data_IF_286847659177
#
_entry.id   IF_286847659177
#
_cell.length_a   1.000
_cell.length_b   1.000
_cell.length_c   1.000
_cell.angle_alpha   90.00
_cell.angle_beta   90.00
_cell.angle_gamma   90.00
#
_symmetry.space_group_name_H-M   'P 1'
#
loop_
_entity.id
_entity.type
_entity.pdbx_description
1 polymer ?
#
# COMPACT_ATOMS: atom_id res chain seq x y z
N UNK A 1 -28.50 15.33 -30.32
CA UNK A 1 -27.68 14.47 -30.20
C UNK A 1 -27.38 13.89 -28.49
N UNK A 2 -27.91 12.79 -28.54
CA UNK A 2 -27.58 12.76 -26.80
C UNK A 2 -26.08 12.76 -26.85
N UNK A 3 -25.42 12.91 -25.16
CA UNK A 3 -24.29 12.71 -25.11
C UNK A 3 -23.52 11.52 -24.72
N UNK A 4 -22.70 10.68 -25.49
CA UNK A 4 -22.27 9.38 -25.13
C UNK A 4 -22.57 9.09 -23.70
N UNK A 5 -22.94 7.66 -23.41
CA UNK A 5 -23.42 6.96 -22.56
C UNK A 5 -21.69 7.17 -21.77
N UNK A 6 -21.02 7.93 -21.03
CA UNK A 6 -19.86 7.20 -20.07
C UNK A 6 -20.03 6.16 -19.27
N UNK A 7 -20.42 5.61 -19.21
CA UNK A 7 -20.25 4.31 -18.34
C UNK A 7 -20.47 3.42 -19.16
N UNK A 8 -19.97 3.05 -20.43
CA UNK A 8 -19.86 1.80 -21.27
C UNK A 8 -17.84 1.80 -21.57
N UNK A 9 -17.17 1.88 -20.29
CA UNK A 9 -15.84 1.28 -19.68
C UNK A 9 -15.50 1.60 -18.72
N UNK A 10 -16.45 1.12 -17.56
CA UNK A 10 -15.90 1.11 -16.17
C UNK A 10 -15.49 -0.52 -16.10
N UNK A 11 -14.91 -0.81 -15.51
CA UNK A 11 -14.53 -2.40 -14.92
C UNK A 11 -15.57 -2.35 -14.47
N UNK A 12 -16.27 -3.73 -13.87
CA UNK A 12 -17.43 -4.06 -12.91
C UNK A 12 -16.36 -4.68 -11.96
N UNK A 13 -14.96 -4.66 -11.82
CA UNK A 13 -14.14 -4.91 -10.98
C UNK A 13 -13.55 -3.74 -9.70
N UNK A 14 -13.71 -3.95 -8.92
CA UNK A 14 -12.76 -2.64 -7.67
C UNK A 14 -11.71 -3.48 -6.83
N UNK A 15 -10.52 -2.27 -6.60
CA UNK A 15 -9.64 -3.05 -5.68
C UNK A 15 -10.35 -3.19 -4.50
N UNK A 16 -10.37 -4.16 -3.40
CA UNK A 16 -10.97 -4.79 -2.26
C UNK A 16 -9.75 -4.51 -0.98
N UNK A 17 -8.53 -4.77 -1.10
CA UNK A 17 -7.40 -5.31 -1.16
C UNK A 17 -6.19 -5.67 -1.84
N UNK A 18 -5.09 -4.56 -1.75
CA UNK A 18 -3.89 -4.87 -2.45
C UNK A 18 -2.62 -4.71 -1.45
N UNK A 19 -1.27 -5.07 -1.99
CA UNK A 19 -0.01 -5.10 -1.18
C UNK A 19 0.54 -4.67 -2.59
N UNK A 20 2.21 -4.06 -2.16
CA UNK A 20 2.95 -3.52 -2.88
C UNK A 20 3.83 -4.75 -2.87
N UNK A 21 4.61 -5.15 -4.16
CA UNK A 21 5.57 -6.00 -4.06
C UNK A 21 6.99 -5.57 -4.23
N UNK A 22 7.76 -6.03 -3.23
CA UNK A 22 9.87 -5.64 -3.19
C UNK A 22 10.32 -7.18 -3.68
N UNK A 23 11.23 -6.54 -4.31
CA UNK A 23 12.38 -7.93 -4.10
C UNK A 23 12.66 -8.67 -3.43
N UNK A 24 13.35 -9.75 -2.65
CA UNK A 24 13.66 -10.36 -1.32
C UNK A 24 15.53 -10.00 -1.27
N UNK A 25 15.58 -9.43 -0.05
CA UNK A 25 17.10 -9.18 -0.20
C UNK A 25 17.65 -10.73 0.80
N UNK A 26 18.83 -10.86 0.78
CA UNK A 26 19.39 -11.72 1.96
C UNK A 26 18.58 -12.20 3.07
N UNK A 27 18.33 -11.39 3.51
CA UNK A 27 17.68 -11.25 4.91
C UNK A 27 16.33 -11.55 5.14
N UNK A 28 15.55 -11.69 4.17
CA UNK A 28 13.95 -12.32 3.59
C UNK A 28 14.41 -13.70 3.52
N UNK A 29 14.79 -14.58 4.38
CA UNK A 29 15.15 -15.81 3.94
C UNK A 29 14.25 -16.79 3.24
N UNK A 30 12.52 -17.06 3.53
CA UNK A 30 11.80 -17.56 2.47
C UNK A 30 11.96 -16.89 1.08
N UNK A 31 11.34 -15.82 1.12
CA UNK A 31 11.28 -14.78 -0.70
C UNK A 31 12.89 -14.86 -0.92
N UNK A 32 13.79 -14.76 -0.31
CA UNK A 32 15.20 -15.22 -1.28
C UNK A 32 15.32 -17.12 -1.51
N UNK A 33 15.37 -17.60 -0.31
CA UNK A 33 15.11 -18.77 -0.85
C UNK A 33 14.30 -19.99 -1.95
N UNK A 34 12.65 -18.95 -1.82
CA UNK A 34 11.70 -19.58 -2.12
C UNK A 34 11.50 -20.50 -1.55
N UNK A 35 10.42 -21.77 -2.18
CA UNK A 35 9.64 -22.77 -1.93
C UNK A 35 9.77 -23.71 -2.76
N UNK A 36 9.65 -25.23 -2.02
CA UNK A 36 9.48 -26.16 -3.05
C UNK A 36 8.44 -27.12 -2.32
N UNK A 37 7.39 -26.65 -3.14
CA UNK A 37 6.27 -27.50 -2.78
C UNK A 37 5.50 -27.31 -1.60
N UNK A 38 5.51 -26.13 -1.50
CA UNK A 38 4.31 -24.96 -0.25
C UNK A 38 3.76 -24.36 -0.57
N UNK A 39 3.47 -24.17 0.79
CA UNK A 39 1.92 -23.58 0.74
C UNK A 39 1.80 -22.42 1.51
N UNK A 40 1.08 -21.32 1.02
CA UNK A 40 0.91 -20.13 1.27
C UNK A 40 -0.10 -19.86 1.46
N UNK A 41 -0.50 -19.38 3.01
CA UNK A 41 -2.13 -18.79 3.27
C UNK A 41 -2.07 -17.06 3.94
N UNK A 42 -2.50 -16.37 3.03
CA UNK A 42 -2.71 -14.94 3.41
C UNK A 42 -4.53 -15.26 3.88
N UNK A 43 -4.63 -14.19 5.30
CA UNK A 43 -5.72 -13.80 5.95
C UNK A 43 -5.40 -12.33 5.49
N UNK A 44 -6.64 -11.71 4.77
CA UNK A 44 -6.62 -10.36 4.27
C UNK A 44 -7.88 -9.79 4.21
N UNK A 45 -8.17 -8.10 5.13
CA UNK A 45 -9.47 -7.73 5.20
C UNK A 45 -9.73 -6.68 4.02
N UNK A 46 -10.85 -7.32 3.51
CA UNK A 46 -11.39 -6.34 2.33
C UNK A 46 -12.05 -5.35 2.83
N UNK A 47 -11.94 -3.96 2.39
CA UNK A 47 -12.51 -2.83 2.19
C UNK A 47 -13.98 -2.52 1.77
N UNK A 48 -14.51 -3.44 0.34
CA UNK A 48 -15.45 -3.82 -0.40
C UNK A 48 -15.72 -5.43 -0.18
N UNK A 49 -16.99 -5.26 -0.46
CA UNK A 49 -17.58 -6.81 -0.99
C UNK A 49 -18.15 -6.85 -1.90
N UNK A 50 -18.12 -8.31 -2.42
CA UNK A 50 -19.19 -8.31 -3.71
C UNK A 50 -18.33 -9.88 -4.42
N UNK A 51 -18.80 -10.34 -5.45
CA UNK A 51 -18.17 -11.58 -6.04
C UNK A 51 -16.53 -11.06 -6.04
N UNK A 52 -15.91 -12.10 -5.79
CA UNK A 52 -14.02 -12.32 -6.08
C UNK A 52 -13.17 -12.52 -6.97
N UNK A 53 -12.09 -11.60 -7.38
CA UNK A 53 -11.37 -12.59 -7.46
C UNK A 53 -9.66 -12.27 -7.19
N UNK A 54 -8.98 -12.87 -7.69
CA UNK A 54 -7.15 -12.81 -7.40
C UNK A 54 -6.56 -12.45 -8.00
N UNK A 55 -5.76 -11.32 -8.07
CA UNK A 55 -4.41 -11.14 -8.70
C UNK A 55 -3.35 -11.30 -7.83
N UNK A 56 -2.51 -11.83 -8.80
CA UNK A 56 -1.10 -12.36 -8.35
C UNK A 56 0.14 -11.43 -9.27
N UNK A 57 1.14 -11.39 -8.87
CA UNK A 57 2.23 -10.58 -9.32
C UNK A 57 3.74 -11.30 -8.79
N UNK A 58 4.20 -11.29 -10.03
CA UNK A 58 5.41 -12.14 -9.55
C UNK A 58 6.90 -10.87 -10.47
N UNK A 59 6.71 -9.45 -10.02
CA UNK A 59 7.23 -8.14 -10.69
C UNK A 59 8.64 -8.62 -10.59
N UNK A 60 8.93 -9.01 -9.51
CA UNK A 60 11.16 -9.09 -9.21
C UNK A 60 11.41 -10.38 -9.28
N UNK A 61 10.82 -11.42 -9.96
CA UNK A 61 11.19 -12.69 -10.35
C UNK A 61 12.14 -12.73 -11.51
N UNK A 62 12.73 -13.82 -11.57
CA UNK A 62 13.89 -14.27 -12.24
C UNK A 62 13.61 -15.12 -13.33
N UNK A 63 12.44 -16.31 -12.83
CA UNK A 63 12.08 -17.28 -13.38
C UNK A 63 10.55 -17.38 -13.60
N UNK A 64 9.88 -18.12 -14.01
CA UNK A 64 8.18 -18.03 -14.08
C UNK A 64 8.47 -19.08 -12.95
N UNK A 65 7.10 -19.07 -12.33
CA UNK A 65 6.37 -19.39 -11.08
C UNK A 65 5.20 -19.77 -11.74
N UNK A 66 4.90 -21.53 -10.81
CA UNK A 66 3.90 -21.96 -10.92
C UNK A 66 3.18 -22.01 -10.04
N UNK A 67 1.85 -21.55 -9.51
CA UNK A 67 0.54 -20.84 -9.10
C UNK A 67 -0.30 -22.20 -9.09
N UNK A 68 -0.69 -22.48 -8.15
CA UNK A 68 -2.35 -23.71 -7.53
C UNK A 68 -1.68 -24.84 -7.45
N UNK A 69 -2.39 -25.75 -7.03
CA UNK A 69 -4.56 -24.84 -6.87
C UNK A 69 -4.53 -24.23 -5.33
N UNK A 70 -5.25 -23.12 -5.62
CA UNK A 70 -5.79 -22.08 -5.08
C UNK A 70 -6.85 -22.61 -4.09
N UNK A 71 -7.25 -21.88 -3.45
CA UNK A 71 -8.73 -21.58 -2.38
C UNK A 71 -8.76 -20.46 -2.07
N UNK A 72 -9.90 -19.57 -2.56
CA UNK A 72 -9.99 -18.78 -1.65
C UNK A 72 -11.73 -18.68 -0.74
N UNK A 73 -11.32 -18.68 0.56
CA UNK A 73 -12.92 -19.22 1.37
C UNK A 73 -13.36 -19.88 1.21
N UNK A 74 -12.30 -20.99 0.98
CA UNK A 74 -12.69 -22.39 0.81
C UNK A 74 -13.03 -22.67 -0.44
N UNK A 75 -13.38 -21.86 -1.34
CA UNK A 75 -13.80 -21.98 -2.98
C UNK A 75 -12.68 -22.10 -3.67
N UNK A 76 -12.66 -22.89 -4.83
CA UNK A 76 -11.57 -23.17 -5.65
C UNK A 76 -11.62 -22.13 -6.73
N UNK A 77 -10.49 -21.86 -6.62
CA UNK A 77 -10.03 -20.41 -7.79
C UNK A 77 -9.37 -21.46 -9.09
N UNK A 78 -9.65 -20.85 -10.23
CA UNK A 78 -9.26 -20.75 -11.29
C UNK A 78 -8.42 -19.77 -12.53
N UNK A 79 -7.79 -20.06 -12.97
CA UNK A 79 -7.08 -19.43 -14.43
C UNK A 79 -7.89 -19.90 -15.58
N UNK A 80 -8.22 -19.01 -16.38
CA UNK A 80 -8.89 -19.86 -17.41
C UNK A 80 -9.54 -20.68 -17.42
N UNK A 81 -10.54 -21.16 -16.87
CA UNK A 81 -10.93 -22.44 -16.15
C UNK A 81 -9.68 -23.33 -15.81
N UNK A 82 -8.17 -23.53 -15.24
CA UNK A 82 -7.40 -23.95 -14.74
C UNK A 82 -7.21 -24.13 -13.57
N UNK A 83 -6.92 -24.94 -12.72
CA UNK A 83 -6.54 -24.94 -11.25
C UNK A 83 -5.47 -24.54 -11.11
N UNK A 84 -4.40 -24.50 -11.71
CA UNK A 84 -2.88 -23.71 -11.88
C UNK A 84 -2.80 -22.71 -12.68
N UNK A 85 -1.73 -21.91 -12.84
CA UNK A 85 -1.21 -20.58 -14.47
C UNK A 85 -0.21 -20.27 -13.44
N UNK A 86 1.10 -20.08 -15.15
CA UNK A 86 2.56 -20.52 -14.64
C UNK A 86 2.34 -18.38 -14.52
N UNK A 87 2.99 -17.98 -13.77
CA UNK A 87 3.22 -16.39 -13.81
C UNK A 87 4.71 -16.17 -14.11
N UNK A 88 4.78 -15.46 -15.47
CA UNK A 88 6.03 -14.95 -15.99
C UNK A 88 6.70 -14.12 -15.04
N UNK A 89 8.09 -14.18 -15.26
CA UNK A 89 9.43 -13.11 -14.65
C UNK A 89 8.60 -11.52 -15.01
N UNK A 90 8.61 -10.88 -14.20
CA UNK A 90 7.81 -9.23 -14.38
C UNK A 90 6.55 -9.39 -14.54
N UNK A 91 5.90 -10.48 -14.22
CA UNK A 91 4.16 -10.47 -15.36
C UNK A 91 3.49 -10.14 -14.16
N UNK A 92 2.08 -10.33 -14.23
CA UNK A 92 0.88 -10.33 -13.15
C UNK A 92 0.29 -12.02 -13.92
N UNK A 93 -0.62 -11.83 -13.39
CA UNK A 93 -1.70 -13.37 -13.12
C UNK A 93 -2.80 -12.86 -12.73
N UNK A 94 -4.41 -12.48 -12.98
CA UNK A 94 -5.75 -12.33 -12.66
C UNK A 94 -6.50 -13.82 -12.51
N UNK A 95 -7.24 -13.59 -11.37
CA UNK A 95 -7.90 -15.35 -11.99
C UNK A 95 -9.15 -15.40 -11.92
N UNK A 96 -9.93 -16.43 -12.44
CA UNK A 96 -11.14 -16.33 -13.05
C UNK A 96 -12.30 -15.37 -11.71
N UNK A 97 -13.24 -15.13 -11.83
CA UNK A 97 -14.39 -14.66 -10.75
C UNK A 97 -14.27 -16.18 -10.03
N UNK A 98 -14.60 -16.77 -8.50
CA UNK A 98 -14.08 -17.10 -7.66
C UNK A 98 -15.79 -17.73 -7.62
N UNK A 99 -16.25 -19.09 -8.08
CA UNK A 99 -17.51 -19.34 -8.07
C UNK A 99 -18.41 -19.26 -6.93
N UNK A 100 -18.84 -19.06 -6.62
CA UNK A 100 -19.91 -19.22 -5.21
C UNK A 100 -19.43 -18.17 -4.04
N UNK A 101 -18.60 -17.67 -4.36
CA UNK A 101 -17.83 -16.92 -3.02
C UNK A 101 -18.02 -15.24 -3.17
N UNK A 102 -18.98 -14.87 -2.36
CA UNK A 102 -19.51 -13.56 -2.42
C UNK A 102 -19.13 -12.84 -1.18
N UNK A 103 -18.17 -11.86 -0.66
CA UNK A 103 -17.54 -11.24 0.48
C UNK A 103 -18.74 -10.03 1.02
N UNK A 104 -18.71 -9.47 2.03
CA UNK A 104 -19.33 -8.53 2.58
C UNK A 104 -17.43 -7.27 2.84
N UNK A 105 -18.39 -6.16 3.12
CA UNK A 105 -17.38 -4.95 3.37
C UNK A 105 -16.78 -5.76 4.63
N UNK A 106 -15.45 -5.25 5.06
CA UNK A 106 -14.91 -5.88 6.18
C UNK A 106 -14.87 -7.29 6.54
N UNK A 107 -15.03 -8.08 5.52
CA UNK A 107 -14.65 -9.68 5.62
C UNK A 107 -13.31 -10.09 5.60
N UNK A 108 -12.99 -10.84 6.45
CA UNK A 108 -11.70 -11.16 6.72
C UNK A 108 -11.87 -12.46 5.15
N UNK A 109 -10.83 -12.44 4.43
CA UNK A 109 -10.81 -13.85 3.66
C UNK A 109 -9.04 -14.14 3.37
N UNK A 110 -9.61 -15.97 3.52
CA UNK A 110 -7.72 -16.72 3.65
C UNK A 110 -7.83 -16.77 2.06
N UNK A 111 -6.93 -16.85 1.61
CA UNK A 111 -6.57 -17.27 0.14
C UNK A 111 -5.09 -18.34 0.64
N UNK A 112 -5.77 -19.35 0.76
CA UNK A 112 -4.37 -20.66 0.38
C UNK A 112 -4.10 -20.90 -0.77
N UNK A 113 -2.54 -20.83 -1.27
CA UNK A 113 -1.83 -20.36 -2.36
C UNK A 113 -1.05 -21.99 -2.69
N UNK A 114 -1.12 -23.11 -2.57
CA UNK A 114 0.02 -23.76 -3.30
C UNK A 114 0.99 -23.23 -4.84
N UNK A 115 2.50 -23.21 -3.95
CA UNK A 115 3.30 -23.39 -5.03
C UNK A 115 4.32 -24.27 -5.43
N UNK A 116 3.79 -24.98 -6.28
CA UNK A 116 4.12 -26.51 -6.57
C UNK A 116 5.38 -26.58 -7.26
N UNK A 117 6.74 -27.49 -6.89
CA UNK A 117 8.10 -27.08 -7.01
C UNK A 117 8.89 -25.78 -6.69
N UNK A 118 10.46 -25.80 -7.23
CA UNK A 118 10.88 -25.16 -6.63
C UNK A 118 10.82 -23.58 -7.18
N UNK A 119 10.31 -22.60 -6.73
CA UNK A 119 9.82 -21.26 -7.25
C UNK A 119 11.12 -20.63 -7.17
N UNK A 120 12.25 -20.93 -7.30
CA UNK A 120 13.45 -19.41 -7.21
C UNK A 120 12.95 -18.21 -5.85
N UNK A 121 13.66 -17.48 -6.13
CA UNK A 121 13.33 -16.01 -5.09
C UNK A 121 11.73 -15.23 -5.51
N UNK A 122 11.15 -14.83 -4.72
CA UNK A 122 9.48 -14.60 -4.69
C UNK A 122 9.25 -13.34 -4.56
N UNK A 123 8.76 -12.67 -5.56
CA UNK A 123 8.58 -10.95 -5.12
C UNK A 123 6.95 -11.34 -4.04
N UNK A 124 7.43 -10.09 -3.03
CA UNK A 124 6.76 -10.41 -2.00
C UNK A 124 6.69 -8.82 -1.40
N UNK A 125 5.25 -8.83 -0.40
CA UNK A 125 5.48 -7.79 0.55
C UNK A 125 6.07 -8.06 1.97
N UNK A 126 6.77 -7.20 2.42
CA UNK A 126 7.60 -7.55 3.45
C UNK A 126 6.76 -7.98 5.31
N UNK A 127 5.75 -6.59 5.01
CA UNK A 127 4.87 -6.63 6.29
C UNK A 127 3.55 -5.49 6.10
N UNK A 128 2.44 -6.90 6.01
CA UNK A 128 1.50 -6.03 6.11
C UNK A 128 0.31 -6.45 7.49
N UNK A 129 1.59 -6.57 8.34
CA UNK A 129 0.80 -6.55 10.10
C UNK A 129 -0.59 -6.96 10.40
N UNK A 130 -0.57 -8.09 9.53
CA UNK A 130 -1.82 -9.52 9.61
C UNK A 130 -1.01 -10.63 9.99
N UNK A 131 -1.65 -11.70 10.36
CA UNK A 131 -0.80 -12.87 9.98
C UNK A 131 -1.22 -13.75 8.55
N UNK A 132 -0.13 -14.42 8.48
CA UNK A 132 -0.43 -15.08 7.57
C UNK A 132 0.79 -16.67 7.39
N UNK A 133 0.76 -17.12 7.33
CA UNK A 133 1.69 -18.16 7.46
C UNK A 133 2.05 -19.27 5.97
N UNK A 134 3.17 -19.50 6.08
CA UNK A 134 4.20 -20.42 4.92
C UNK A 134 4.24 -21.89 5.83
N UNK A 135 3.58 -22.66 4.90
CA UNK A 135 3.64 -24.33 5.55
C UNK A 135 3.18 -24.11 6.88
N UNK A 136 2.19 -23.73 7.61
CA UNK A 136 1.32 -23.61 8.91
C UNK A 136 2.30 -22.39 9.52
N UNK A 137 4.05 -22.35 9.50
CA UNK A 137 4.32 -21.46 10.38
C UNK A 137 4.06 -19.38 9.96
N UNK A 138 3.62 -19.48 10.66
CA UNK A 138 3.22 -17.73 10.98
C UNK A 138 4.64 -16.60 10.48
N UNK A 139 3.93 -16.14 9.80
CA UNK A 139 4.49 -14.96 8.69
C UNK A 139 3.14 -13.35 8.68
N UNK A 140 4.39 -12.42 8.72
CA UNK A 140 3.22 -10.75 8.42
C UNK A 140 3.45 -10.96 6.66
N UNK A 141 4.77 -11.47 5.86
CA UNK A 141 4.67 -11.09 4.90
C UNK A 141 3.51 -12.40 3.59
N UNK A 142 3.42 -11.42 2.39
CA UNK A 142 2.55 -11.56 1.38
C UNK A 142 3.44 -12.16 0.60
N UNK A 143 3.46 -13.42 0.06
CA UNK A 143 4.07 -13.99 -1.55
C UNK A 143 3.04 -13.83 -2.55
N UNK A 144 3.53 -13.15 -3.76
CA UNK A 144 2.94 -13.33 -5.08
C UNK A 144 1.70 -12.69 -5.23
N UNK A 145 0.43 -12.44 -4.07
CA UNK A 145 -0.26 -12.18 -4.21
C UNK A 145 -0.70 -10.84 -4.02
N UNK A 146 -1.01 -10.14 -4.98
CA UNK A 146 -0.97 -8.28 -4.69
C UNK A 146 -2.20 -7.68 -4.79
N UNK A 147 -3.50 -8.31 -5.32
CA UNK A 147 -4.65 -7.66 -4.71
C UNK A 147 -5.77 -8.91 -4.71
N UNK A 148 -6.63 -8.32 -4.21
CA UNK A 148 -8.43 -9.13 -3.85
C UNK A 148 -9.37 -8.30 -4.92
N UNK A 149 -10.33 -8.71 -6.18
CA UNK A 149 -10.66 -7.14 -6.56
C UNK A 149 -12.58 -7.85 -6.43
N UNK A 150 -13.47 -7.03 -6.41
CA UNK A 150 -14.80 -7.49 -5.53
C UNK A 150 -15.34 -6.51 -7.27
N UNK A 151 -16.71 -7.09 -7.11
CA UNK A 151 -18.06 -6.24 -7.84
C UNK A 151 -18.67 -5.40 -7.39
N UNK A 152 -18.88 -5.51 -5.81
CA UNK A 152 -19.61 -4.52 -5.06
C UNK A 152 -19.60 -3.69 -4.44
N UNK A 153 -18.01 -2.30 -4.89
CA UNK A 153 -18.19 -1.10 -4.56
C UNK A 153 -18.99 -0.39 -5.03
N UNK A 154 -19.04 0.89 -4.71
CA UNK A 154 -20.12 1.62 -5.34
C UNK A 154 -19.76 3.02 -4.65
N UNK A 155 -18.65 2.93 -3.88
CA UNK A 155 -17.76 4.20 -3.75
C UNK A 155 -16.71 4.17 -4.82
N UNK A 156 -15.57 5.06 -4.87
CA UNK A 156 -14.39 5.40 -5.25
C UNK A 156 -13.36 4.30 -4.40
N UNK A 157 -12.32 3.93 -5.31
CA UNK A 157 -11.02 2.93 -4.40
C UNK A 157 -9.65 4.32 -4.35
N UNK A 158 -9.11 4.47 -3.32
CA UNK A 158 -8.10 5.19 -2.76
C UNK A 158 -7.05 4.50 -2.78
N UNK A 159 -5.83 4.93 -3.37
CA UNK A 159 -4.43 4.10 -3.10
C UNK A 159 -3.91 5.01 -1.96
N UNK A 160 -3.53 4.23 -1.23
CA UNK A 160 -2.35 4.79 -0.41
C UNK A 160 -0.76 4.72 -1.00
N UNK A 161 -0.49 5.72 -1.35
CA UNK A 161 1.18 5.42 -1.56
C UNK A 161 1.94 5.78 -0.44
N UNK A 162 2.27 5.15 0.34
CA UNK A 162 3.33 5.44 1.79
C UNK A 162 4.38 4.35 1.97
N UNK A 163 4.77 4.83 3.07
CA UNK A 163 5.81 4.45 3.64
C UNK A 163 5.64 3.45 4.60
N UNK A 164 6.31 3.24 5.67
CA UNK A 164 6.39 2.56 7.31
C UNK A 164 5.11 3.10 8.08
N UNK A 165 4.85 4.18 7.78
CA UNK A 165 3.77 4.97 8.42
C UNK A 165 2.48 4.73 8.18
N UNK A 166 2.64 4.36 6.87
CA UNK A 166 1.22 4.02 6.22
C UNK A 166 1.14 2.57 5.99
N UNK A 167 2.12 1.66 6.14
CA UNK A 167 2.66 0.41 6.04
C UNK A 167 2.05 0.08 7.35
N UNK A 168 1.95 0.89 8.59
CA UNK A 168 1.35 0.80 9.77
C UNK A 168 2.48 0.29 11.10
N UNK A 169 3.80 0.40 11.03
CA UNK A 169 4.75 0.35 11.70
C UNK A 169 4.26 0.86 13.12
N UNK A 170 4.07 0.83 14.27
CA UNK A 170 3.61 1.30 15.44
C UNK A 170 2.50 0.62 15.84
N UNK A 171 1.54 -0.28 15.13
CA UNK A 171 0.12 -0.61 15.49
C UNK A 171 0.85 -2.40 15.44
N UNK A 172 -0.23 -3.09 16.81
CA UNK A 172 -0.17 -4.27 16.68
C UNK A 172 -0.61 -5.01 15.47
N UNK A 173 -0.34 -6.22 14.90
CA UNK A 173 -0.76 -7.15 14.17
C UNK A 173 -2.16 -7.74 14.84
N UNK A 174 -2.84 -7.93 12.95
CA UNK A 174 -4.23 -7.79 12.92
C UNK A 174 -5.30 -7.26 13.94
N UNK A 175 -5.19 -6.23 14.18
CA UNK A 175 -5.57 -5.42 15.41
C UNK A 175 -6.53 -4.67 14.02
N UNK A 176 -5.91 -4.12 12.93
CA UNK A 176 -6.51 -3.11 11.62
C UNK A 176 -6.38 -2.04 12.36
N UNK A 177 -5.70 -1.46 12.86
CA UNK A 177 -5.09 0.08 13.44
C UNK A 177 -4.40 0.71 12.54
N UNK A 178 -3.87 0.54 11.59
CA UNK A 178 -3.34 1.39 10.82
C UNK A 178 -4.23 2.72 9.98
N UNK A 179 -3.45 3.85 9.42
CA UNK A 179 -3.84 4.87 9.68
C UNK A 179 -5.13 4.60 8.40
N UNK A 180 -4.34 4.12 7.06
CA UNK A 180 -5.48 3.44 6.05
C UNK A 180 -6.69 2.44 6.64
N UNK A 181 -6.71 1.64 7.45
CA UNK A 181 -7.69 1.27 8.09
C UNK A 181 -8.77 1.66 8.67
N UNK A 182 -8.51 2.69 9.29
CA UNK A 182 -8.79 3.73 9.93
C UNK A 182 -10.19 4.92 8.86
N UNK A 183 -8.93 4.91 8.18
CA UNK A 183 -9.48 5.91 6.99
C UNK A 183 -10.75 4.96 6.57
N UNK A 184 -10.66 4.04 6.34
CA UNK A 184 -11.41 2.99 5.67
C UNK A 184 -12.77 2.74 6.04
N UNK A 185 -13.17 2.36 6.96
CA UNK A 185 -13.69 2.71 8.14
C UNK A 185 -15.00 3.91 8.36
N UNK A 186 -14.29 4.81 7.75
CA UNK A 186 -15.25 6.05 7.92
C UNK A 186 -15.18 6.50 6.05
N UNK A 187 -15.20 5.97 4.85
CA UNK A 187 -15.36 5.53 4.21
C UNK A 187 -16.33 4.50 3.35
N UNK A 188 -17.56 4.31 4.08
CA UNK A 188 -18.63 2.75 3.60
C UNK A 188 -19.04 3.18 2.50
N UNK A 189 -18.53 1.91 2.03
CA UNK A 189 -18.70 2.05 0.60
C UNK A 189 -18.14 1.81 -0.42
N UNK A 190 -16.55 2.76 0.21
CA UNK A 190 -15.24 2.97 -1.38
C UNK A 190 -14.36 1.85 -0.26
N UNK A 191 -13.34 1.82 -1.17
CA UNK A 191 -12.07 0.75 -1.02
C UNK A 191 -11.04 1.75 -0.89
N UNK A 192 -9.91 1.32 0.30
CA UNK A 192 -8.63 1.98 0.74
C UNK A 192 -7.72 0.87 0.44
N UNK A 193 -6.98 0.90 -0.46
CA UNK A 193 -5.81 0.18 -0.70
C UNK A 193 -4.34 0.28 -0.58
N UNK A 194 -3.61 -0.28 0.66
CA UNK A 194 -2.77 0.37 1.34
C UNK A 194 -1.20 0.03 0.68
N UNK A 195 -0.42 0.79 0.02
CA UNK A 195 0.18 0.58 -0.78
C UNK A 195 2.13 0.97 0.30
N UNK A 196 1.74 0.99 1.40
CA UNK A 196 3.08 1.03 1.96
C UNK A 196 3.84 0.27 2.03
N UNK A 197 5.26 0.72 1.83
CA UNK A 197 6.54 -0.22 2.11
C UNK A 197 7.26 0.40 3.30
N UNK A 198 7.90 0.13 4.10
CA UNK A 198 8.14 0.94 5.31
C UNK A 198 10.02 0.82 4.39
N UNK A 199 10.26 2.17 4.81
CA UNK A 199 11.67 2.77 4.14
C UNK A 199 11.66 3.50 2.95
N UNK A 200 10.46 3.19 2.12
CA UNK A 200 10.46 3.64 1.00
C UNK A 200 10.46 5.66 0.84
N UNK A 201 11.20 5.54 -0.34
CA UNK A 201 11.19 7.14 -0.58
C UNK A 201 10.70 7.56 -1.87
N UNK A 202 10.36 8.84 -2.03
CA UNK A 202 10.01 9.34 -3.40
C UNK A 202 10.82 9.01 -4.70
N UNK A 203 12.32 9.39 -4.15
CA UNK A 203 12.96 9.64 -5.30
C UNK A 203 13.69 8.52 -5.63
N UNK A 204 14.59 7.83 -4.43
CA UNK A 204 15.32 6.78 -4.55
C UNK A 204 14.87 5.04 -4.32
N UNK A 205 15.22 4.47 -5.33
CA UNK A 205 15.23 3.14 -5.14
C UNK A 205 15.83 2.57 -4.18
N UNK A 206 15.87 1.78 -3.10
CA UNK A 206 16.97 0.64 -2.59
C UNK A 206 16.66 -0.38 -2.34
N UNK A 207 17.29 -1.38 -2.36
CA UNK A 207 17.62 -2.78 -2.19
C UNK A 207 16.36 -3.48 -1.68
N UNK A 208 16.44 -2.87 -0.28
CA UNK A 208 15.53 -3.74 1.10
C UNK A 208 14.19 -2.54 1.10
N UNK A 209 13.82 -1.29 0.85
CA UNK A 209 12.72 -0.83 0.73
C UNK A 209 12.12 -0.69 -0.31
N UNK A 210 12.55 -1.14 -1.55
CA UNK A 210 11.97 -1.10 -2.77
C UNK A 210 11.70 0.15 -3.94
N UNK A 211 11.22 0.20 -4.76
CA UNK A 211 11.17 0.70 -5.92
C UNK A 211 10.63 2.13 -5.19
N UNK A 212 11.48 3.21 -5.56
CA UNK A 212 11.08 4.92 -4.97
C UNK A 212 8.98 4.66 -5.82
N UNK A 213 8.50 5.90 -4.72
CA UNK A 213 7.71 5.82 -5.12
C UNK A 213 7.30 6.50 -6.51
N UNK A 214 8.21 7.37 -7.54
CA UNK A 214 7.89 7.04 -8.95
C UNK A 214 8.47 6.23 -9.43
N UNK A 215 9.22 5.46 -9.36
CA UNK A 215 9.36 4.24 -9.99
C UNK A 215 8.70 2.92 -10.01
N UNK A 216 7.72 3.17 -8.57
CA UNK A 216 6.43 1.95 -8.87
C UNK A 216 4.80 2.65 -8.80
N UNK A 217 5.12 4.14 -9.07
CA UNK A 217 3.56 4.45 -9.68
C UNK A 217 2.96 3.44 -10.51
N UNK A 218 3.45 3.77 -11.94
CA UNK A 218 2.13 2.91 -12.72
C UNK A 218 2.24 1.60 -11.88
N UNK A 219 3.12 0.47 -11.56
CA UNK A 219 2.81 -0.80 -11.08
C UNK A 219 1.95 -1.32 -10.09
N UNK A 220 1.91 -0.10 -9.09
CA UNK A 220 1.37 -0.38 -7.83
C UNK A 220 0.16 0.36 -7.55
N UNK A 221 0.25 1.64 -8.27
CA UNK A 221 -1.24 2.86 -8.35
C UNK A 221 -2.05 2.66 -9.09
N UNK A 222 -1.31 3.01 -10.59
CA UNK A 222 -2.21 3.05 -11.50
C UNK A 222 -2.67 1.80 -12.25
N UNK A 223 -2.10 0.59 -11.69
CA UNK A 223 -2.74 -0.16 -12.46
C UNK A 223 -4.00 -1.01 -11.77
N UNK A 224 -4.46 -0.57 -10.48
CA UNK A 224 -5.75 -1.25 -9.76
C UNK A 224 -6.96 -0.58 -10.01
N UNK A 225 -7.88 -1.60 -10.37
CA UNK A 225 -9.24 -1.79 -10.71
C UNK A 225 -9.86 0.18 -9.89
N UNK A 226 -10.81 0.53 -10.87
CA UNK A 226 -11.77 1.54 -9.77
C UNK A 226 -10.71 2.62 -9.06
N UNK A 227 -10.00 2.91 -9.38
CA UNK A 227 -9.31 4.14 -8.94
C UNK A 227 -9.45 5.24 -9.37
N UNK A 228 -9.40 6.30 -8.12
CA UNK A 228 -10.15 7.54 -8.14
C UNK A 228 -9.26 8.47 -7.43
N UNK A 229 -8.77 7.86 -6.69
CA UNK A 229 -7.87 8.64 -5.64
C UNK A 229 -6.12 8.26 -5.31
N UNK A 230 -5.25 8.77 -5.47
CA UNK A 230 -4.32 8.65 -4.90
C UNK A 230 -3.71 9.71 -3.58
N UNK A 231 -3.95 8.89 -2.44
CA UNK A 231 -3.48 9.67 -1.22
C UNK A 231 -1.82 8.88 -1.05
N UNK A 232 -0.75 9.97 -1.20
CA UNK A 232 0.78 10.34 -1.41
C UNK A 232 1.09 10.66 0.07
N UNK A 233 1.62 9.48 1.06
CA UNK A 233 2.30 9.71 2.55
C UNK A 233 3.91 9.17 2.48
N UNK A 234 4.91 10.23 1.56
CA UNK A 234 5.76 9.81 1.66
C UNK A 234 6.61 10.90 1.66
N UNK A 235 8.37 10.67 2.12
CA UNK A 235 9.09 12.04 2.03
C UNK A 235 10.40 11.87 3.49
N UNK A 236 9.48 11.29 4.14
CA UNK A 236 10.61 11.39 5.91
C UNK A 236 12.00 10.13 5.70
N UNK A 237 11.31 9.53 4.45
CA UNK A 237 12.85 8.56 4.39
C UNK A 237 13.66 9.60 3.25
N UNK A 238 13.29 10.18 2.52
CA UNK A 238 14.26 11.23 1.72
C UNK A 238 14.82 12.03 2.30
N UNK A 239 14.62 12.42 3.22
CA UNK A 239 15.32 13.30 4.53
C UNK A 239 16.33 12.45 5.63
N UNK A 240 15.71 11.23 5.80
CA UNK A 240 16.52 10.68 6.95
C UNK A 240 17.65 9.54 6.61
N UNK A 241 17.28 8.96 5.53
CA UNK A 241 17.61 7.91 5.18
C UNK A 241 19.01 8.12 4.28
N UNK A 242 20.33 7.57 4.11
CA UNK A 242 21.29 7.58 3.34
C UNK A 242 21.17 6.88 2.08
N UNK A 243 21.48 7.28 0.93
CA UNK A 243 21.78 8.72 1.04
C UNK A 243 21.02 9.59 1.11
N UNK A 244 20.32 10.72 2.13
CA UNK A 244 19.43 12.09 2.27
C UNK A 244 19.16 13.28 1.37
N UNK A 245 17.88 13.54 0.96
CA UNK A 245 18.23 13.91 -0.01
C UNK A 245 17.51 15.54 1.40
N UNK A 246 18.97 16.23 1.38
CA UNK A 246 18.47 17.63 1.73
C UNK A 246 17.91 18.88 1.33
N UNK A 247 17.71 18.53 -0.55
CA UNK A 247 17.27 20.11 -1.39
C UNK A 247 15.66 19.80 -1.56
N UNK A 248 14.71 20.77 -0.58
CA UNK A 248 13.57 20.10 -0.41
C UNK A 248 12.53 20.73 -1.65
N UNK A 249 13.48 21.57 -2.99
CA UNK A 249 13.08 21.64 -4.01
C UNK A 249 12.86 20.05 -5.19
N UNK A 250 13.99 19.26 -4.71
CA UNK A 250 13.72 17.92 -5.13
C UNK A 250 12.98 17.17 -5.05
N UNK A 251 12.44 16.87 -3.51
CA UNK A 251 11.44 16.20 -3.02
C UNK A 251 9.96 16.70 -3.63
N UNK A 252 9.92 18.02 -3.34
CA UNK A 252 8.59 19.08 -4.46
C UNK A 252 8.52 18.58 -5.77
N UNK A 253 9.88 18.54 -6.29
CA UNK A 253 9.33 18.50 -8.03
C UNK A 253 9.26 16.76 -8.61
N UNK A 254 9.95 16.11 -7.52
CA UNK A 254 9.02 14.20 -7.08
C UNK A 254 7.69 14.37 -6.97
N UNK A 255 6.81 15.24 -6.07
CA UNK A 255 5.44 15.10 -5.77
C UNK A 255 4.66 15.39 -7.14
N UNK A 256 5.47 17.17 -7.44
CA UNK A 256 4.64 16.99 -8.72
C UNK A 256 5.09 16.31 -9.98
N UNK A 257 5.88 15.18 -10.08
CA UNK A 257 5.62 14.19 -10.90
C UNK A 257 4.58 13.34 -10.76
N UNK A 258 4.42 12.81 -9.57
CA UNK A 258 3.53 11.94 -9.14
C UNK A 258 1.81 12.67 -9.54
N UNK A 259 2.13 13.46 -9.34
CA UNK A 259 0.43 14.72 -9.35
C UNK A 259 0.06 14.99 -10.68
N UNK A 260 1.34 15.12 -11.64
CA UNK A 260 1.40 14.76 -13.00
C UNK A 260 0.57 13.45 -13.66
N UNK A 261 1.02 12.96 -13.56
CA UNK A 261 0.99 11.60 -13.70
C UNK A 261 -0.08 10.78 -13.60
N UNK A 262 -0.89 11.17 -12.19
CA UNK A 262 -2.23 11.10 -11.49
C UNK A 262 -3.25 11.82 -12.36
N UNK A 263 -3.25 12.94 -12.44
CA UNK A 263 -3.97 14.08 -12.93
C UNK A 263 -4.14 13.40 -14.72
N UNK A 264 -2.88 12.97 -15.54
CA UNK A 264 -3.14 12.29 -16.89
C UNK A 264 -3.87 11.28 -16.96
N UNK A 265 -4.09 10.74 -15.59
CA UNK A 265 -4.49 9.57 -15.57
C UNK A 265 -5.88 9.23 -15.67
N UNK A 266 -6.17 10.93 -14.98
CA UNK A 266 -8.03 11.31 -14.31
C UNK A 266 -8.16 11.29 -13.16
N UNK A 267 -7.03 11.09 -12.45
CA UNK A 267 -6.87 10.55 -10.72
C UNK A 267 -6.83 11.90 -10.16
N UNK A 268 -7.47 12.07 -8.68
CA UNK A 268 -7.33 13.30 -7.77
C UNK A 268 -6.11 12.68 -7.01
N UNK A 269 -5.07 13.64 -6.93
CA UNK A 269 -3.77 13.38 -6.35
C UNK A 269 -3.74 14.09 -4.59
N UNK A 270 -3.95 14.00 -3.87
CA UNK A 270 -4.03 14.05 -2.17
C UNK A 270 -2.47 13.96 -1.77
N UNK A 271 -1.59 14.46 -0.74
CA UNK A 271 -0.74 14.63 -0.18
C UNK A 271 -0.79 14.98 1.43
N UNK A 272 0.05 14.16 1.60
CA UNK A 272 0.16 14.92 3.56
C UNK A 272 1.31 15.46 3.33
N UNK A 273 1.38 16.45 4.84
CA UNK A 273 2.59 16.88 5.57
C UNK A 273 3.76 16.09 5.86
N UNK A 274 4.66 15.89 5.55
CA UNK A 274 6.08 14.89 6.71
C UNK A 274 5.46 15.15 7.84
N UNK A 275 5.63 14.06 9.04
CA UNK A 275 5.36 14.20 10.34
C UNK A 275 6.49 14.57 11.58
N UNK A 276 6.37 15.19 12.07
CA UNK A 276 7.74 15.09 13.00
C UNK A 276 8.25 14.09 13.88
N UNK A 277 9.96 13.97 13.58
CA UNK A 277 10.61 12.73 13.75
C UNK A 277 12.06 13.00 15.03
N UNK A 278 11.36 14.10 15.93
CA UNK A 278 12.52 14.49 16.53
C UNK A 278 12.54 13.31 17.81
N UNK A 279 13.69 13.22 17.95
CA UNK A 279 13.77 11.72 18.96
C UNK A 279 13.75 10.82 17.95
N UNK A 280 14.16 10.37 16.74
CA UNK A 280 14.57 9.72 15.70
C UNK A 280 16.04 9.53 15.87
N UNK A 281 16.71 8.27 15.53
CA UNK A 281 18.23 8.80 15.84
C UNK A 281 19.02 9.17 14.54
N UNK A 282 18.32 9.45 13.28
CA UNK A 282 18.63 10.16 12.32
C UNK A 282 18.62 11.65 12.12
N UNK A 283 17.54 11.76 13.43
CA UNK A 283 17.25 13.27 13.11
C UNK A 283 17.80 14.21 13.45
N UNK A 284 17.67 15.16 12.70
CA UNK A 284 18.90 16.92 13.00
C UNK A 284 18.02 18.11 12.62
N UNK A 285 17.89 19.20 13.36
CA UNK A 285 18.15 20.70 13.07
C UNK A 285 18.28 20.88 12.02
N UNK A 286 19.40 20.50 10.68
CA UNK A 286 18.94 20.97 9.59
C UNK A 286 17.86 19.95 8.72
N UNK A 287 17.62 18.36 8.78
CA UNK A 287 16.66 17.65 8.33
C UNK A 287 15.15 18.43 8.75
N UNK A 288 15.30 18.47 9.93
CA UNK A 288 13.95 19.42 10.56
C UNK A 288 13.68 21.08 9.59
N UNK A 289 14.61 21.57 9.15
CA UNK A 289 14.99 22.67 8.95
C UNK A 289 13.75 22.39 7.27
N UNK A 290 14.57 21.16 6.52
CA UNK A 290 14.24 20.93 5.47
C UNK A 290 12.93 20.51 5.04
N UNK A 291 12.18 19.60 6.07
CA UNK A 291 10.76 18.94 6.63
C UNK A 291 10.12 20.39 6.65
N UNK A 292 10.48 21.21 7.35
CA UNK A 292 9.46 22.38 7.29
C UNK A 292 9.46 23.03 6.25
N UNK A 293 10.40 23.29 5.27
CA UNK A 293 10.23 24.10 4.13
C UNK A 293 8.99 22.85 3.32
N UNK A 294 9.38 21.74 3.16
CA UNK A 294 8.53 21.06 2.22
C UNK A 294 7.35 21.15 2.70
N UNK A 295 6.82 20.94 3.96
CA UNK A 295 5.52 21.36 4.50
C UNK A 295 4.73 22.37 4.26
N UNK A 296 5.46 23.44 4.50
CA UNK A 296 5.04 24.86 4.02
C UNK A 296 4.68 24.74 2.56
N UNK A 297 5.57 24.40 1.52
CA UNK A 297 5.38 24.22 0.14
C UNK A 297 4.02 23.45 0.11
N UNK A 298 3.87 21.83 0.53
CA UNK A 298 2.76 21.46 0.65
C UNK A 298 1.20 22.05 1.05
N UNK A 299 1.39 22.70 2.05
CA UNK A 299 0.51 23.46 2.60
C UNK A 299 -0.71 24.54 2.05
N UNK A 300 0.74 25.19 0.82
CA UNK A 300 -0.07 26.08 0.13
C UNK A 300 -0.86 25.80 -1.59
N UNK A 301 -1.05 24.26 -1.23
CA UNK A 301 -1.96 23.81 -1.96
C UNK A 301 -1.46 23.62 -3.69
N UNK A 302 -0.32 23.99 -3.48
CA UNK A 302 0.22 24.38 -5.03
C UNK A 302 0.55 23.16 -5.52
N UNK A 303 0.74 22.19 -4.59
CA UNK A 303 1.73 20.42 -4.84
C UNK A 303 0.88 19.93 -5.21
N UNK A 304 -0.45 18.77 -4.20
CA UNK A 304 -1.39 18.20 -4.50
C UNK A 304 -2.83 19.07 -5.30
N UNK A 305 -3.76 17.99 -5.20
CA UNK A 305 -5.32 18.80 -5.40
C UNK A 305 -5.84 18.80 -3.89
N UNK A 306 -5.53 18.33 -2.94
CA UNK A 306 -5.85 18.31 -2.09
C UNK A 306 -5.15 18.56 -0.59
N UNK A 307 -4.50 18.06 0.66
CA UNK A 307 -3.62 18.22 1.69
C UNK A 307 -4.43 17.37 2.84
N UNK A 308 -3.89 16.78 3.59
CA UNK A 308 -4.26 16.27 4.98
C UNK A 308 -2.78 16.47 5.94
N UNK A 309 -2.97 17.49 6.62
CA UNK A 309 -1.84 17.95 7.81
C UNK A 309 -1.51 17.07 8.71
N UNK A 310 -0.69 16.21 8.06
CA UNK A 310 -0.22 15.37 9.03
C UNK A 310 0.76 16.07 10.42
N UNK A 311 0.92 16.43 9.93
CA UNK A 311 2.32 17.24 10.67
C UNK A 311 1.03 17.83 12.12
N UNK A 312 0.47 18.68 11.57
CA UNK A 312 -0.69 19.39 12.39
C UNK A 312 -1.30 18.69 13.55
N UNK A 313 -1.43 17.16 13.03
CA UNK A 313 -2.56 15.89 13.82
C UNK A 313 -1.80 15.44 14.77
N UNK A 314 -0.24 15.34 14.81
CA UNK A 314 0.24 14.97 15.53
C UNK A 314 1.49 15.01 16.38
N UNK A 315 1.87 16.65 15.78
CA UNK A 315 2.86 17.36 16.23
C UNK A 315 2.68 17.63 17.93
N UNK A 316 3.46 17.80 18.62
CA UNK A 316 3.65 18.37 20.07
C UNK A 316 3.73 19.50 19.76
N UNK A 317 2.70 20.92 20.77
CA UNK A 317 2.31 21.74 20.37
C UNK A 317 3.31 22.89 21.23
N UNK A 318 3.60 22.36 21.70
CA UNK A 318 4.78 23.19 22.80
C UNK A 318 6.33 22.68 21.85
N UNK A 319 6.35 21.22 21.45
CA UNK A 319 7.78 21.23 20.63
C UNK A 319 7.52 20.72 18.90
N UNK A 320 7.12 21.63 18.40
CA UNK A 320 6.45 21.08 17.12
C UNK A 320 7.66 20.11 15.93
N UNK A 321 8.51 20.53 16.31
CA UNK A 321 9.59 18.96 15.33
C UNK A 321 9.60 17.38 16.52
N UNK A 322 8.79 17.51 17.17
CA UNK A 322 8.18 15.98 17.80
C UNK A 322 7.19 15.67 18.12
N UNK A 323 6.81 14.55 17.60
CA UNK A 323 5.44 14.02 17.53
C UNK A 323 4.80 13.98 19.38
N UNK A 324 3.88 14.01 19.71
CA UNK A 324 3.31 14.18 20.88
C UNK A 324 3.68 12.80 21.34
N UNK A 325 3.99 12.84 22.74
CA UNK A 325 4.25 11.89 23.16
C UNK A 325 2.85 10.81 23.76
N UNK A 326 1.78 11.13 23.44
CA UNK A 326 0.74 10.47 23.67
C UNK A 326 0.03 9.40 22.14
N UNK A 327 1.07 9.74 21.28
CA UNK A 327 0.70 9.62 19.87
C UNK A 327 2.01 8.65 19.27
N UNK A 328 3.01 9.14 19.94
CA UNK A 328 4.58 8.05 19.63
C UNK A 328 4.46 6.35 19.92
N UNK A 329 5.16 5.52 19.11
CA UNK A 329 5.42 4.16 19.52
C UNK A 329 6.86 4.10 20.94
N UNK A 330 6.97 5.32 20.80
CA UNK A 330 8.46 5.86 21.58
C UNK A 330 10.18 5.29 20.92
N UNK A 331 9.63 5.23 19.37
CA UNK A 331 11.18 5.68 19.04
C UNK A 331 10.91 7.28 18.05
N UNK A 332 10.50 7.82 18.28
CA UNK A 332 10.43 9.48 17.92
C UNK A 332 9.89 9.56 16.13
N UNK A 333 9.57 8.05 15.61
CA UNK A 333 9.11 8.20 14.27
C UNK A 333 7.87 7.97 13.80
N UNK A 334 7.24 6.51 14.31
CA UNK A 334 6.17 6.16 14.09
C UNK A 334 5.14 6.31 15.05
N UNK A 335 3.80 6.67 15.01
CA UNK A 335 2.51 6.79 15.46
C UNK A 335 2.66 5.21 16.44
N UNK A 336 2.42 5.30 17.52
CA UNK A 336 1.04 4.53 17.68
C UNK A 336 0.04 4.54 17.25
N UNK A 337 -1.28 3.29 17.90
CA UNK A 337 -2.42 3.28 17.52
C UNK A 337 -3.66 4.44 17.77
N UNK A 338 -2.81 5.04 18.70
CA UNK A 338 -3.77 6.40 19.01
C UNK A 338 -3.24 7.25 17.79
N UNK A 339 -1.75 7.29 17.62
CA UNK A 339 -1.65 8.92 16.46
C UNK A 339 -2.06 7.88 15.17
N UNK A 340 -2.00 6.80 14.75
CA UNK A 340 -2.55 6.19 13.20
C UNK A 340 -4.08 6.59 13.56
N UNK A 341 -4.78 7.08 14.75
CA UNK A 341 -6.30 7.67 14.69
C UNK A 341 -6.09 8.80 14.29
N UNK A 342 -5.27 9.53 15.07
CA UNK A 342 -5.29 11.33 14.68
C UNK A 342 -5.38 11.23 13.27
N UNK A 343 -4.02 10.27 12.13
CA UNK A 343 -3.46 10.82 11.24
C UNK A 343 -4.91 10.64 10.40
N UNK A 344 -5.78 9.42 10.66
CA UNK A 344 -6.82 8.82 9.57
C UNK A 344 -8.33 10.16 9.77
N UNK A 345 -7.90 10.49 10.92
CA UNK A 345 -9.18 12.06 11.43
C UNK A 345 -8.78 12.76 10.83
N UNK A 346 -7.58 13.10 10.63
CA UNK A 346 -7.14 14.56 9.86
C UNK A 346 -7.31 14.06 8.40
N UNK A 347 -7.82 13.21 7.47
CA UNK A 347 -8.27 13.20 6.22
C UNK A 347 -9.49 13.84 6.22
N UNK A 348 -9.85 15.16 5.46
CA UNK A 348 -10.82 15.68 5.41
C UNK A 348 -11.42 14.16 3.79
N UNK A 349 -13.08 13.56 4.44
CA UNK A 349 -12.93 12.73 3.00
C UNK A 349 -13.57 13.81 2.23
N UNK A 350 -14.24 14.99 1.68
CA UNK A 350 -13.96 15.66 0.54
C UNK A 350 -13.05 15.62 -0.18
N UNK A 351 -11.98 15.58 0.04
CA UNK A 351 -10.60 15.20 -0.83
C UNK A 351 -10.75 14.00 -1.18
N UNK A 352 -11.45 13.01 -1.15
CA UNK A 352 -11.14 11.85 -1.53
C UNK A 352 -12.04 11.39 -2.71
N UNK A 353 -13.15 12.06 -2.80
CA UNK A 353 -14.87 11.97 -3.65
C UNK A 353 -14.65 12.48 -4.69
#
# INVERSE_FOLDING_TARGET
MAAPNRDAGRSRWTTSWAAAQTAPTATDTVASSGLTDGTFTAAVRLSAGGQVRLRYGHAFGTAPVLVGPVTAGGQAVTFGGKPQAWIAAGASLTSDPVAGLRTTEAARLTVETRLPGPTGPLSFHRNTHASHSVDGVRTTSVFLLTGVEVTGAHGPVIAVLGDSIAEGVGTPDDADLRWPDQLARRLPGSAVANLGISGNRVLLDDARFGPSGQARFDRDVLSLPGLRTVFVHLGINDLQQPPGQTDPALVLAGYRQLVLRGRGSGLRVVGATVTPFEGWARWTPGLEAVRQRINAAVRTGRVFDAVADFDVAVRDPDRPSRMLAAYDSADGLHPNPSGHAALAAAVDRRHLL
#
